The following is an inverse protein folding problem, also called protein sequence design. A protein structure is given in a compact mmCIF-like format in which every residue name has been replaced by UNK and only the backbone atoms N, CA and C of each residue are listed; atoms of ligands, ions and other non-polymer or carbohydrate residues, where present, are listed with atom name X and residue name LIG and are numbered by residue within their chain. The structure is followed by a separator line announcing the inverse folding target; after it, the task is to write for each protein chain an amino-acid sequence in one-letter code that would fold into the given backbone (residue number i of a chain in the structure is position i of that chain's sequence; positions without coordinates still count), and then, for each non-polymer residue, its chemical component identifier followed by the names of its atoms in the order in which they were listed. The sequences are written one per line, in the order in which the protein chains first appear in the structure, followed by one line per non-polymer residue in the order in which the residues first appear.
data_IF_100915471813
#
_entry.id   IF_100915471813
#
_cell.length_a   1.000
_cell.length_b   1.000
_cell.length_c   1.000
_cell.angle_alpha   90.00
_cell.angle_beta   90.00
_cell.angle_gamma   90.00
#
_symmetry.space_group_name_H-M   'P 1'
#
loop_
_entity.id
_entity.type
_entity.pdbx_description
1 polymer ?
#
# COMPACT_ATOMS: atom_id res chain seq x y z
N UNK A 1 37.84 -38.71 3.75
CA UNK A 1 37.56 -37.36 4.07
C UNK A 1 36.39 -36.66 3.24
N UNK A 2 35.51 -36.65 3.89
CA UNK A 2 34.21 -36.11 2.74
C UNK A 2 34.07 -34.85 3.79
N UNK A 3 33.29 -33.68 2.95
CA UNK A 3 32.32 -33.09 3.35
C UNK A 3 31.85 -32.08 1.98
N UNK A 4 31.35 -32.40 1.23
CA UNK A 4 30.24 -31.18 0.63
C UNK A 4 29.65 -30.42 1.57
N UNK A 5 29.58 -29.14 1.26
CA UNK A 5 28.13 -28.45 1.42
C UNK A 5 28.03 -27.29 0.83
N UNK A 6 27.33 -27.72 0.02
CA UNK A 6 26.37 -26.58 -1.21
C UNK A 6 26.51 -25.46 -0.78
N UNK A 7 26.63 -23.99 -0.46
CA UNK A 7 26.47 -22.76 -0.37
C UNK A 7 24.86 -22.61 -0.47
N UNK A 8 23.73 -22.54 0.40
CA UNK A 8 22.68 -22.31 -0.36
C UNK A 8 22.95 -20.87 -0.81
N UNK A 9 22.68 -20.62 -2.11
CA UNK A 9 22.05 -19.33 -2.57
C UNK A 9 20.42 -19.37 -2.17
N UNK A 10 20.77 -18.07 -0.68
CA UNK A 10 19.00 -18.41 -0.03
C UNK A 10 18.51 -17.61 -1.69
N UNK A 11 17.32 -18.38 -2.59
CA UNK A 11 16.26 -17.90 -2.82
C UNK A 11 15.58 -16.89 -1.76
N UNK A 12 15.67 -15.71 -1.76
CA UNK A 12 15.04 -14.43 -1.52
C UNK A 12 14.02 -14.67 -2.42
N UNK A 13 12.51 -15.61 -1.25
CA UNK A 13 11.35 -15.36 -1.71
C UNK A 13 11.16 -13.56 -1.97
N UNK A 14 10.90 -12.91 -3.00
CA UNK A 14 11.16 -12.34 -3.09
C UNK A 14 9.74 -11.64 -3.19
N UNK A 15 9.17 -11.37 -1.76
CA UNK A 15 7.70 -11.46 -1.35
C UNK A 15 7.40 -9.81 -2.32
N UNK A 16 5.89 -10.02 -3.39
CA UNK A 16 5.55 -8.79 -3.93
C UNK A 16 5.55 -7.92 -3.49
N UNK A 17 6.36 -6.33 -3.47
CA UNK A 17 6.23 -5.53 -2.63
C UNK A 17 5.20 -4.56 -2.58
N UNK A 18 4.16 -5.30 -3.64
CA UNK A 18 3.14 -4.32 -4.79
C UNK A 18 3.57 -3.15 -4.72
N UNK A 19 3.94 -2.83 -5.58
CA UNK A 19 4.91 -1.30 -6.72
C UNK A 19 3.59 -0.35 -6.63
N UNK A 20 3.77 0.65 -6.22
CA UNK A 20 2.38 1.81 -7.07
C UNK A 20 3.07 1.91 -8.35
N UNK A 21 1.69 1.70 -9.26
CA UNK A 21 1.84 1.87 -10.55
C UNK A 21 2.44 2.85 -10.96
N UNK A 22 2.54 4.42 -10.37
CA UNK A 22 3.15 5.97 -10.58
C UNK A 22 4.51 6.37 -10.73
N UNK A 23 4.20 5.67 -9.18
CA UNK A 23 5.87 5.83 -8.27
C UNK A 23 7.06 4.74 -8.38
N UNK A 24 6.50 3.83 -8.52
CA UNK A 24 7.15 2.15 -8.49
C UNK A 24 6.92 2.10 -7.28
N UNK A 25 7.07 2.90 -5.82
CA UNK A 25 7.83 2.23 -4.60
C UNK A 25 6.47 1.16 -4.21
N UNK A 26 7.30 0.57 -3.29
CA UNK A 26 6.61 -0.65 -2.77
C UNK A 26 5.43 0.18 -1.57
N UNK A 27 3.67 -1.06 -1.74
CA UNK A 27 2.98 -0.40 -1.35
C UNK A 27 2.86 -1.34 0.01
N UNK A 28 3.50 -2.40 0.35
CA UNK A 28 3.67 -2.95 1.38
C UNK A 28 4.66 -3.68 1.08
N UNK A 29 6.11 -3.12 1.45
CA UNK A 29 7.63 -3.36 1.81
C UNK A 29 7.28 -4.55 3.18
N UNK A 30 8.31 -5.62 2.96
CA UNK A 30 8.74 -6.14 3.56
C UNK A 30 8.59 -5.84 5.17
N UNK A 31 9.77 -4.83 5.03
CA UNK A 31 10.32 -4.08 5.79
C UNK A 31 10.33 -2.79 5.98
N UNK A 32 8.92 -2.30 6.84
CA UNK A 32 8.53 -0.93 6.67
C UNK A 32 7.18 -0.83 6.68
N UNK A 33 7.00 0.60 6.88
CA UNK A 33 5.63 0.97 6.60
C UNK A 33 4.82 0.34 5.47
N UNK A 34 3.69 0.34 5.39
CA UNK A 34 2.69 -0.01 4.20
C UNK A 34 1.55 0.83 3.78
N UNK A 35 1.16 1.06 2.59
CA UNK A 35 0.24 1.54 2.21
C UNK A 35 -0.74 0.65 1.95
N UNK A 36 -1.21 -0.18 2.23
CA UNK A 36 -2.30 -0.96 2.26
C UNK A 36 -3.59 -0.35 2.80
N UNK A 37 -4.80 -0.12 1.67
CA UNK A 37 -5.54 0.72 1.56
C UNK A 37 -6.67 -0.02 0.76
N UNK A 38 -7.98 0.31 0.97
CA UNK A 38 -8.94 0.81 0.19
C UNK A 38 -9.94 1.37 0.03
N UNK A 39 -10.44 2.21 -0.96
CA UNK A 39 -11.26 3.44 -1.06
C UNK A 39 -12.73 2.99 -1.30
N UNK A 40 -13.67 3.72 -1.52
CA UNK A 40 -14.55 3.69 -1.95
C UNK A 40 -14.23 4.11 -3.73
N UNK A 41 -15.37 2.80 -4.32
CA UNK A 41 -15.12 2.54 -5.92
C UNK A 41 -15.53 3.73 -6.82
N UNK A 42 -16.07 4.51 -6.01
CA UNK A 42 -16.45 5.98 -6.60
C UNK A 42 -15.76 7.07 -6.97
N UNK A 43 -13.90 6.97 -5.79
CA UNK A 43 -13.34 7.61 -5.13
C UNK A 43 -11.83 7.13 -5.96
N UNK A 44 -12.00 6.07 -6.72
CA UNK A 44 -10.67 5.01 -7.27
C UNK A 44 -11.15 5.16 -8.61
N UNK A 45 -12.87 5.38 -9.28
CA UNK A 45 -12.86 5.66 -10.35
C UNK A 45 -12.84 7.22 -10.65
N UNK A 46 -12.60 8.01 -9.87
CA UNK A 46 -13.01 9.43 -10.35
C UNK A 46 -10.79 9.76 -10.12
N UNK A 47 -10.33 8.84 -9.98
CA UNK A 47 -9.08 9.12 -9.90
C UNK A 47 -8.55 8.55 -11.24
N UNK A 48 -8.98 7.59 -12.22
CA UNK A 48 -9.02 7.33 -13.02
C UNK A 48 -7.97 5.80 -13.12
N UNK A 49 -8.12 5.43 -11.96
CA UNK A 49 -6.77 4.19 -11.17
C UNK A 49 -6.92 3.18 -12.39
N UNK A 50 -8.07 2.78 -13.27
CA UNK A 50 -8.40 1.52 -13.53
C UNK A 50 -8.56 0.77 -12.87
N UNK A 51 -8.50 -0.86 -13.41
CA UNK A 51 -9.02 -1.93 -12.98
C UNK A 51 -7.24 -2.45 -12.94
N UNK A 52 -7.13 -3.60 -11.45
CA UNK A 52 -6.07 -3.87 -11.26
C UNK A 52 -4.61 -2.76 -11.00
N UNK A 53 -4.63 -2.14 -11.13
CA UNK A 53 -3.44 -1.14 -10.49
C UNK A 53 -3.83 -0.66 -9.07
N UNK A 54 -2.20 -0.66 -8.18
CA UNK A 54 -2.16 0.03 -6.83
C UNK A 54 -1.56 1.08 -6.60
N UNK A 55 -2.02 1.68 -5.86
CA UNK A 55 -1.17 3.09 -5.92
C UNK A 55 -1.16 3.63 -4.24
N UNK A 56 -0.36 4.17 -4.15
CA UNK A 56 -0.09 4.61 -3.05
C UNK A 56 -0.49 5.85 -2.40
N UNK A 57 -1.06 6.45 -1.34
CA UNK A 57 -1.72 7.06 -0.74
C UNK A 57 -1.59 8.39 -1.69
N UNK A 58 -0.42 9.27 -1.80
CA UNK A 58 0.21 9.80 -2.02
C UNK A 58 -0.23 10.03 -3.80
N UNK A 59 -0.33 8.94 -4.75
CA UNK A 59 -0.55 9.15 -5.99
C UNK A 59 -2.04 9.01 -5.93
N UNK A 60 -2.81 8.56 -5.41
CA UNK A 60 -4.23 8.73 -5.54
C UNK A 60 -4.50 9.99 -5.23
N UNK A 61 -3.76 10.47 -4.10
CA UNK A 61 -4.39 12.18 -3.73
C UNK A 61 -4.10 12.73 -5.26
N UNK A 62 -2.50 12.71 -5.67
CA UNK A 62 -2.63 13.61 -7.27
C UNK A 62 -3.26 13.21 -8.10
N UNK A 63 -4.13 12.28 -8.25
CA UNK A 63 -4.73 12.21 -9.04
C UNK A 63 -6.13 12.68 -8.93
N UNK A 64 -6.36 12.92 -8.05
CA UNK A 64 -7.60 13.07 -7.27
C UNK A 64 -7.64 14.86 -7.24
N UNK A 65 -6.09 15.19 -7.68
CA UNK A 65 -5.80 16.70 -6.77
C UNK A 65 -6.54 17.12 -5.48
N UNK A 66 -6.91 16.34 -5.01
CA UNK A 66 -7.45 16.63 -3.43
C UNK A 66 -6.61 15.56 -2.45
N UNK A 67 -6.72 16.21 -0.95
CA UNK A 67 -6.36 15.02 -0.05
C UNK A 67 -6.96 14.08 0.07
N UNK A 68 -6.78 12.68 0.58
CA UNK A 68 -8.21 12.12 1.18
C UNK A 68 -8.53 12.32 2.74
N UNK A 69 -10.15 12.09 3.16
CA UNK A 69 -10.37 11.85 4.04
C UNK A 69 -10.55 10.82 4.19
N UNK A 70 -11.15 10.17 5.89
CA UNK A 70 -11.60 9.23 6.65
C UNK A 70 -13.01 8.57 5.27
N UNK A 71 -14.01 9.37 4.99
CA UNK A 71 -15.28 9.34 4.84
C UNK A 71 -14.78 8.51 3.00
N UNK A 72 -13.71 8.56 2.39
CA UNK A 72 -13.37 7.69 1.22
C UNK A 72 -13.06 6.70 1.02
N UNK A 73 -12.61 6.38 2.39
CA UNK A 73 -12.19 5.04 2.63
C UNK A 73 -13.60 3.48 3.11
N UNK A 74 -13.19 2.56 2.87
CA UNK A 74 -14.27 1.79 3.10
C UNK A 74 -14.49 1.47 4.24
N UNK A 75 -15.40 1.03 4.73
CA UNK A 75 -15.50 0.62 6.12
C UNK A 75 -14.86 -0.88 6.64
N UNK A 76 -13.59 -1.07 6.19
CA UNK A 76 -13.23 -2.53 6.44
C UNK A 76 -12.09 -2.13 7.21
N UNK A 77 -11.37 -3.73 8.02
CA UNK A 77 -10.82 -3.56 8.63
C UNK A 77 -9.02 -3.35 8.23
N UNK A 78 -8.87 -3.19 6.96
CA UNK A 78 -7.92 -2.86 6.28
C UNK A 78 -7.43 -1.60 6.39
N UNK A 79 -8.65 -0.94 6.56
CA UNK A 79 -8.47 0.54 6.74
C UNK A 79 -8.81 0.88 8.56
N UNK A 80 -8.43 -0.06 9.42
CA UNK A 80 -8.41 0.84 10.68
C UNK A 80 -6.77 0.74 11.00
N UNK A 81 -7.18 2.14 11.52
CA UNK A 81 -5.87 3.15 12.09
C UNK A 81 -4.94 1.89 12.68
N UNK A 82 -5.20 1.17 13.68
CA UNK A 82 -4.13 0.22 14.66
C UNK A 82 -4.04 -1.25 13.79
N UNK A 83 -4.61 -1.34 12.55
CA UNK A 83 -4.03 -2.72 11.58
C UNK A 83 -2.95 -2.21 10.55
N UNK A 84 -2.53 -3.40 10.46
CA UNK A 84 -1.36 -3.42 9.63
C UNK A 84 0.29 -2.50 10.38
N UNK A 85 1.19 -1.87 9.48
CA UNK A 85 2.02 -1.04 10.13
C UNK A 85 1.82 0.42 9.02
N UNK A 86 0.91 0.82 8.78
CA UNK A 86 0.34 1.58 8.04
C UNK A 86 1.05 2.88 8.19
N UNK A 87 1.49 3.58 7.12
CA UNK A 87 3.01 4.94 6.80
C UNK A 87 1.80 5.83 7.89
N UNK A 88 2.75 6.72 8.09
CA UNK A 88 2.39 8.28 8.88
C UNK A 88 1.39 8.99 8.03
N UNK A 89 2.05 9.05 6.30
CA UNK A 89 0.91 9.84 5.81
C UNK A 89 -0.52 9.01 5.86
N UNK A 90 -0.84 7.67 5.73
CA UNK A 90 -1.68 6.95 5.40
C UNK A 90 -2.91 7.16 6.84
N UNK A 91 -2.05 6.84 7.94
CA UNK A 91 -2.70 7.21 9.24
C UNK A 91 -3.08 8.49 9.56
N UNK A 92 -2.66 9.66 8.94
CA UNK A 92 -3.02 10.71 9.17
C UNK A 92 -4.50 10.75 8.22
N UNK A 93 -4.27 10.40 7.43
CA UNK A 93 -6.22 10.03 6.56
C UNK A 93 -7.15 9.23 7.28
N UNK A 94 -6.47 8.44 7.77
CA UNK A 94 -7.28 7.14 8.87
C UNK A 94 -7.81 7.80 9.82
N UNK A 95 -7.34 8.70 10.31
CA UNK A 95 -7.76 9.23 11.76
C UNK A 95 -7.97 10.83 11.80
N UNK A 96 -8.14 11.36 10.63
CA UNK A 96 -8.53 12.50 10.44
C UNK A 96 -10.09 12.88 10.38
N UNK A 97 -10.75 13.15 11.55
CA UNK A 97 -12.39 13.67 11.41
C UNK A 97 -12.55 14.35 10.64
N UNK A 98 -14.17 14.24 10.26
CA UNK A 98 -14.67 15.19 9.44
C UNK A 98 -14.15 16.73 9.16
#
# INVERSE_FOLDING_TARGET
MGHFVLGARQRRLVREEFPCHDCGLPTAPVDGPDEWYTVLDSVWEHAGAGEGGILCVGCLEARLGRRLRRRDFVDAALNDPDYGRHSPRLLSRLRAEH
#
